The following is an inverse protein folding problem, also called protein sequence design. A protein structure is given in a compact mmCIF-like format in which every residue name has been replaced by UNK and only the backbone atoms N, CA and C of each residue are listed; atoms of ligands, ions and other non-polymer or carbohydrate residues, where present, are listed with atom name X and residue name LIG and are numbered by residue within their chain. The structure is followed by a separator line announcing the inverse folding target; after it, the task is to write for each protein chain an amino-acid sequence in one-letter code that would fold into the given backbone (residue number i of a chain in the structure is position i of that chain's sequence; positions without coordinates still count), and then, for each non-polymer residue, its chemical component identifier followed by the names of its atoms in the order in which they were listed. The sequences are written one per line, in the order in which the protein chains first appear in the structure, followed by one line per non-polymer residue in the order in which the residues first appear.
data_IF_694334319406
#
_entry.id   IF_694334319406
#
_cell.length_a   1.000
_cell.length_b   1.000
_cell.length_c   1.000
_cell.angle_alpha   90.00
_cell.angle_beta   90.00
_cell.angle_gamma   90.00
#
_symmetry.space_group_name_H-M   'P 1'
#
loop_
_entity.id
_entity.type
_entity.pdbx_description
1 polymer ?
#
# COMPACT_ATOMS: atom_id res chain seq x y z
N UNK A 1 -28.70 -9.56 -21.09
CA UNK A 1 -28.94 -9.88 -19.77
C UNK A 1 -26.70 -9.31 -18.98
N UNK A 2 -26.57 -8.12 -18.68
CA UNK A 2 -25.09 -8.57 -17.73
C UNK A 2 -25.41 -9.12 -16.93
N UNK A 3 -24.24 -10.21 -16.45
CA UNK A 3 -23.78 -10.91 -15.69
C UNK A 3 -22.42 -10.33 -14.73
N UNK A 4 -22.72 -10.56 -13.27
CA UNK A 4 -21.63 -10.35 -12.39
C UNK A 4 -20.35 -11.23 -12.22
N UNK A 5 -19.43 -10.80 -12.76
CA UNK A 5 -17.57 -12.12 -12.69
C UNK A 5 -17.45 -11.23 -11.66
N UNK A 6 -16.67 -12.38 -10.48
CA UNK A 6 -16.38 -12.34 -9.51
C UNK A 6 -14.83 -12.86 -9.72
N UNK A 7 -13.87 -12.36 -9.54
CA UNK A 7 -12.47 -12.47 -9.42
C UNK A 7 -11.79 -12.46 -8.34
N UNK A 8 -11.37 -13.51 -7.88
CA UNK A 8 -10.80 -13.38 -6.72
C UNK A 8 -9.28 -14.55 -6.83
N UNK A 9 -8.04 -13.52 -5.61
CA UNK A 9 -7.01 -13.82 -5.95
C UNK A 9 -6.73 -14.40 -4.36
N UNK A 10 -6.41 -15.65 -4.55
CA UNK A 10 -6.31 -16.31 -2.96
C UNK A 10 -4.07 -16.02 -2.66
N UNK A 11 -4.00 -15.27 -1.50
CA UNK A 11 -3.20 -15.37 -0.82
C UNK A 11 -2.62 -13.97 -1.26
N UNK A 12 -3.30 -12.93 -1.77
CA UNK A 12 -2.75 -11.73 -2.28
C UNK A 12 -2.03 -10.79 -1.30
N UNK A 13 -0.88 -10.28 -1.65
CA UNK A 13 0.00 -9.65 -0.34
C UNK A 13 -0.67 -7.73 -0.96
N UNK A 14 -0.52 -7.24 0.24
CA UNK A 14 -1.20 -5.88 -0.08
C UNK A 14 0.17 -5.17 -1.14
N UNK A 15 -0.62 -4.25 -2.09
CA UNK A 15 0.77 -3.89 -2.86
C UNK A 15 1.06 -4.43 -4.30
N UNK A 16 -0.22 -5.64 -4.67
CA UNK A 16 0.70 -6.43 -5.90
C UNK A 16 -0.71 -5.37 -6.86
N UNK A 17 -0.57 -5.27 -7.98
CA UNK A 17 -1.32 -5.08 -8.87
C UNK A 17 -1.21 -6.00 -10.04
N UNK A 18 -2.67 -5.87 -10.26
CA UNK A 18 -3.06 -7.50 -11.77
C UNK A 18 -4.11 -6.66 -12.86
N UNK A 19 -3.95 -6.54 -13.85
CA UNK A 19 -4.59 -6.12 -15.32
C UNK A 19 -5.55 -7.60 -15.38
N UNK A 20 -6.47 -7.35 -15.18
CA UNK A 20 -7.83 -8.16 -15.92
C UNK A 20 -7.94 -7.63 -17.41
N UNK A 21 -7.25 -8.88 -18.45
CA UNK A 21 -7.75 -8.48 -19.78
C UNK A 21 -8.78 -9.33 -20.35
N UNK A 22 -9.81 -8.78 -20.67
CA UNK A 22 -10.87 -10.29 -21.78
C UNK A 22 -11.01 -10.00 -22.83
N UNK A 23 -11.16 -11.14 -23.49
CA UNK A 23 -10.59 -11.17 -25.08
C UNK A 23 -9.73 -9.82 -25.67
N UNK A 24 -8.61 -9.87 -24.93
CA UNK A 24 -7.63 -8.77 -25.56
C UNK A 24 -7.83 -7.46 -25.05
N UNK A 25 -8.88 -7.22 -24.24
CA UNK A 25 -9.46 -5.71 -23.54
C UNK A 25 -9.14 -5.76 -22.39
N UNK A 26 -8.00 -4.38 -21.76
CA UNK A 26 -8.47 -4.30 -20.43
C UNK A 26 -9.77 -3.84 -19.92
N UNK A 27 -10.37 -5.07 -18.94
CA UNK A 27 -11.33 -4.58 -18.53
C UNK A 27 -11.44 -3.76 -16.70
N UNK A 28 -10.47 -4.01 -16.08
CA UNK A 28 -10.17 -3.29 -15.21
C UNK A 28 -8.69 -3.84 -14.42
N UNK A 29 -8.35 -3.59 -13.08
CA UNK A 29 -7.17 -3.40 -12.15
C UNK A 29 -7.68 -4.03 -11.16
N UNK A 30 -7.18 -4.62 -10.75
CA UNK A 30 -7.31 -5.67 -9.32
C UNK A 30 -5.88 -5.13 -8.17
N UNK A 31 -6.37 -4.83 -7.04
CA UNK A 31 -5.24 -4.10 -6.13
C UNK A 31 -5.59 -4.90 -5.08
N UNK A 32 -6.93 -5.00 -4.66
CA UNK A 32 -7.39 -5.83 -3.38
C UNK A 32 -7.96 -7.29 -4.03
N UNK A 33 -8.08 -8.37 -3.03
CA UNK A 33 -8.14 -9.83 -3.43
C UNK A 33 -9.14 -9.72 -4.06
N UNK A 34 -10.31 -9.62 -4.22
CA UNK A 34 -11.58 -9.80 -5.05
C UNK A 34 -11.94 -8.44 -6.25
N UNK A 35 -11.96 -8.78 -7.27
CA UNK A 35 -12.68 -7.71 -8.12
C UNK A 35 -13.66 -8.04 -8.67
N UNK A 36 -14.85 -7.14 -9.16
CA UNK A 36 -16.16 -7.44 -9.58
C UNK A 36 -16.35 -6.84 -11.05
N UNK A 37 -16.60 -7.46 -11.89
CA UNK A 37 -17.49 -6.45 -12.90
C UNK A 37 -18.33 -7.61 -13.86
N UNK A 38 -19.20 -6.58 -15.08
CA UNK A 38 -20.40 -7.49 -15.38
C UNK A 38 -19.74 -7.44 -16.76
N UNK A 39 -20.50 -8.72 -17.37
CA UNK A 39 -20.01 -8.74 -19.02
C UNK A 39 -21.63 -9.45 -19.30
N UNK A 40 -21.69 -9.12 -20.92
CA UNK A 40 -22.87 -10.01 -21.08
C UNK A 40 -22.75 -11.58 -21.23
N UNK A 41 -23.76 -12.19 -21.66
CA UNK A 41 -23.71 -13.58 -21.65
C UNK A 41 -22.27 -14.08 -22.80
N UNK A 42 -21.92 -14.96 -22.72
CA UNK A 42 -21.14 -15.84 -23.64
C UNK A 42 -19.45 -15.96 -23.31
N UNK A 43 -18.59 -17.03 -24.33
CA UNK A 43 -17.88 -17.06 -23.99
C UNK A 43 -16.57 -16.19 -24.29
N UNK A 44 -15.51 -16.66 -22.86
CA UNK A 44 -14.55 -15.45 -23.05
C UNK A 44 -13.03 -16.03 -22.36
N UNK A 45 -12.21 -15.34 -22.98
CA UNK A 45 -10.99 -15.73 -22.57
C UNK A 45 -10.01 -14.30 -21.78
N UNK A 46 -9.98 -14.96 -20.76
CA UNK A 46 -9.39 -14.14 -19.47
C UNK A 46 -8.22 -14.05 -19.25
N UNK A 47 -7.15 -13.21 -19.70
CA UNK A 47 -5.75 -13.04 -19.07
C UNK A 47 -5.57 -12.19 -18.12
N UNK A 48 -4.83 -12.93 -16.97
CA UNK A 48 -4.48 -12.15 -16.21
C UNK A 48 -3.23 -11.75 -16.27
N UNK A 49 -3.21 -10.21 -15.84
CA UNK A 49 -1.62 -9.85 -15.53
C UNK A 49 -0.83 -9.44 -14.57
N UNK A 50 0.58 -9.65 -13.85
CA UNK A 50 0.43 -8.84 -12.64
C UNK A 50 1.73 -7.91 -13.10
N UNK A 51 1.80 -7.17 -12.22
CA UNK A 51 2.32 -6.12 -12.28
C UNK A 51 3.34 -6.09 -11.38
N UNK A 52 4.71 -5.95 -12.09
CA UNK A 52 6.02 -5.44 -11.32
C UNK A 52 6.45 -4.03 -11.71
N UNK A 53 6.89 -3.62 -10.54
CA UNK A 53 7.98 -2.46 -10.41
C UNK A 53 9.08 -2.62 -10.71
N UNK A 54 9.42 -1.83 -12.64
CA UNK A 54 11.23 -2.24 -12.62
C UNK A 54 11.98 -0.99 -11.89
N UNK A 55 12.74 -0.97 -12.17
CA UNK A 55 14.12 0.31 -11.44
C UNK A 55 14.07 0.90 -12.69
N UNK A 56 13.91 2.29 -13.09
CA UNK A 56 14.10 3.00 -14.46
C UNK A 56 15.59 3.85 -13.40
N UNK A 57 16.58 3.62 -13.42
CA UNK A 57 17.78 4.21 -13.47
C UNK A 57 17.57 4.77 -11.86
N UNK A 58 18.38 5.90 -11.61
CA UNK A 58 18.51 6.67 -9.96
C UNK A 58 17.27 7.09 -9.89
N UNK A 59 16.23 7.38 -10.42
CA UNK A 59 14.86 8.06 -10.19
C UNK A 59 13.35 7.98 -10.67
N UNK A 60 13.38 6.49 -11.35
CA UNK A 60 12.06 6.11 -11.35
C UNK A 60 12.04 4.77 -11.04
N UNK A 61 10.69 4.48 -11.11
CA UNK A 61 10.10 2.84 -11.53
C UNK A 61 8.63 3.11 -12.45
N UNK A 62 9.32 2.16 -13.64
CA UNK A 62 7.88 1.87 -13.85
C UNK A 62 7.21 0.60 -13.76
N UNK A 63 6.00 0.34 -14.01
CA UNK A 63 4.98 -1.05 -13.83
C UNK A 63 5.04 -1.81 -15.09
N UNK A 64 5.56 -2.31 -15.08
CA UNK A 64 5.52 -3.65 -16.45
C UNK A 64 4.87 -4.61 -15.71
N UNK A 65 3.64 -5.04 -17.01
CA UNK A 65 2.46 -5.99 -16.84
C UNK A 65 3.06 -7.25 -17.76
N UNK A 66 3.13 -8.23 -16.99
CA UNK A 66 3.57 -9.52 -17.66
C UNK A 66 1.79 -10.80 -17.41
N UNK A 67 2.19 -11.39 -18.46
CA UNK A 67 1.10 -12.58 -18.42
C UNK A 67 1.32 -13.43 -17.36
N UNK A 68 0.51 -13.75 -16.24
CA UNK A 68 0.72 -14.43 -15.43
C UNK A 68 -0.25 -15.70 -15.69
N UNK A 69 -1.51 -15.55 -15.98
CA UNK A 69 -2.22 -16.79 -16.15
C UNK A 69 -2.98 -16.49 -17.34
N UNK A 70 -3.78 -17.54 -18.04
CA UNK A 70 -4.63 -17.38 -18.88
C UNK A 70 -6.09 -17.89 -18.88
N UNK A 71 -7.42 -18.21 -18.97
CA UNK A 71 -8.36 -19.08 -18.88
C UNK A 71 -9.63 -18.87 -19.97
N UNK A 72 -9.97 -19.80 -20.61
CA UNK A 72 -11.55 -19.41 -21.16
C UNK A 72 -12.55 -19.96 -19.81
N UNK A 73 -13.71 -18.69 -20.08
CA UNK A 73 -14.45 -19.53 -18.92
C UNK A 73 -15.99 -18.92 -20.12
N UNK A 74 -16.90 -19.64 -19.54
CA UNK A 74 -18.62 -19.41 -19.70
C UNK A 74 -19.38 -18.36 -18.95
N UNK A 75 -19.40 -17.67 -19.13
CA UNK A 75 -20.75 -16.80 -18.20
C UNK A 75 -21.98 -17.22 -19.29
N UNK A 76 -22.82 -17.97 -18.34
CA UNK A 76 -23.83 -18.85 -17.94
C UNK A 76 -24.80 -17.83 -17.78
N UNK A 77 -26.25 -18.85 -17.82
CA UNK A 77 -27.31 -18.20 -17.00
C UNK A 77 -27.68 -17.86 -15.37
N UNK A 78 -26.58 -18.20 -14.56
CA UNK A 78 -26.43 -18.17 -13.48
C UNK A 78 -25.99 -16.98 -12.95
N UNK A 79 -26.33 -16.28 -11.42
CA UNK A 79 -26.34 -14.59 -10.79
C UNK A 79 -24.53 -14.63 -11.43
N UNK A 80 -23.87 -15.77 -10.67
CA UNK A 80 -22.47 -15.10 -10.65
C UNK A 80 -22.02 -16.12 -11.33
N UNK A 81 -20.83 -15.79 -12.02
CA UNK A 81 -19.08 -16.58 -12.15
C UNK A 81 -18.08 -16.01 -11.45
N UNK A 82 -17.39 -17.24 -10.55
CA UNK A 82 -16.46 -16.80 -9.93
C UNK A 82 -15.29 -17.59 -9.97
N UNK A 83 -14.40 -16.80 -10.56
CA UNK A 83 -12.85 -16.99 -10.64
C UNK A 83 -12.28 -17.15 -9.89
N UNK A 84 -11.87 -18.03 -9.45
CA UNK A 84 -10.57 -18.20 -8.28
C UNK A 84 -8.88 -18.17 -8.99
N UNK A 85 -7.98 -17.47 -8.34
CA UNK A 85 -6.95 -17.81 -9.08
C UNK A 85 -5.70 -18.12 -7.74
N UNK A 86 -4.93 -18.93 -7.72
CA UNK A 86 -4.15 -18.77 -6.65
C UNK A 86 -2.68 -19.03 -7.41
N UNK A 87 -1.84 -19.38 -6.50
CA UNK A 87 -0.20 -19.41 -6.86
C UNK A 87 -0.16 -21.00 -6.62
N UNK A 88 0.56 -20.98 -7.90
CA UNK A 88 1.15 -22.95 -7.74
C UNK A 88 1.49 -23.06 -6.77
N UNK A 89 1.47 -24.04 -6.01
CA UNK A 89 2.81 -24.60 -4.99
C UNK A 89 3.93 -24.44 -5.25
N UNK A 90 4.18 -25.24 -7.02
CA UNK A 90 5.69 -25.02 -7.71
C UNK A 90 5.88 -23.80 -8.45
N UNK A 91 5.31 -22.46 -7.76
CA UNK A 91 5.82 -21.52 -8.29
C UNK A 91 6.72 -20.97 -8.46
N UNK A 92 8.21 -21.53 -7.75
CA UNK A 92 9.12 -21.46 -7.71
C UNK A 92 10.09 -22.07 -8.88
N UNK A 93 9.55 -23.20 -9.07
CA UNK A 93 10.06 -24.34 -10.31
C UNK A 93 9.50 -23.76 -11.64
N UNK A 94 8.19 -23.38 -11.64
CA UNK A 94 8.01 -22.35 -13.08
C UNK A 94 8.83 -21.26 -13.19
N UNK A 95 9.05 -20.65 -12.14
CA UNK A 95 9.74 -19.61 -12.61
C UNK A 95 11.42 -19.95 -12.83
N UNK A 96 12.10 -20.68 -12.55
CA UNK A 96 13.49 -20.92 -13.23
C UNK A 96 12.90 -21.20 -14.21
N UNK A 97 12.08 -22.39 -14.95
CA UNK A 97 11.99 -22.80 -16.30
C UNK A 97 11.08 -21.74 -16.95
N UNK A 98 10.82 -20.27 -16.69
CA UNK A 98 10.01 -19.63 -17.39
C UNK A 98 9.10 -19.89 -18.16
N UNK A 99 7.85 -20.78 -17.76
CA UNK A 99 7.08 -21.39 -17.74
C UNK A 99 6.06 -20.20 -17.79
N UNK A 100 5.00 -20.49 -18.51
CA UNK A 100 4.07 -18.92 -18.45
C UNK A 100 3.07 -19.08 -17.28
N UNK A 101 2.51 -20.31 -16.98
CA UNK A 101 1.41 -20.45 -15.85
C UNK A 101 1.78 -20.18 -14.58
N UNK A 102 1.84 -19.74 -13.56
CA UNK A 102 2.21 -19.51 -12.23
C UNK A 102 0.91 -19.28 -11.15
N UNK A 103 -0.30 -19.71 -11.77
CA UNK A 103 -1.42 -19.35 -11.19
C UNK A 103 -2.08 -20.84 -11.62
N UNK A 104 -2.84 -21.35 -10.59
CA UNK A 104 -3.94 -22.21 -10.88
C UNK A 104 -5.29 -21.30 -10.78
N UNK A 105 -5.98 -21.63 -11.91
CA UNK A 105 -7.42 -20.88 -12.01
C UNK A 105 -8.51 -21.78 -12.21
N UNK A 106 -9.29 -21.43 -11.47
CA UNK A 106 -10.71 -22.15 -11.09
C UNK A 106 -11.68 -21.57 -11.32
N UNK A 107 -12.67 -21.52 -12.14
CA UNK A 107 -14.24 -21.07 -12.48
C UNK A 107 -15.27 -22.05 -11.87
N UNK A 108 -16.12 -21.25 -11.41
CA UNK A 108 -17.51 -22.21 -10.93
C UNK A 108 -18.31 -20.46 -11.04
N UNK A 109 -19.32 -21.20 -11.57
CA UNK A 109 -20.74 -20.46 -11.56
C UNK A 109 -21.41 -21.04 -10.52
N UNK A 110 -21.84 -20.20 -9.93
CA UNK A 110 -23.03 -19.90 -8.62
C UNK A 110 -24.12 -18.92 -8.74
N UNK A 111 -25.16 -19.45 -7.99
CA UNK A 111 -26.09 -18.80 -7.94
C UNK A 111 -26.10 -17.58 -6.30
N UNK A 112 -25.25 -17.48 -5.76
CA UNK A 112 -25.14 -16.55 -5.00
C UNK A 112 -23.33 -15.87 -4.88
N UNK A 113 -23.81 -15.20 -4.38
CA UNK A 113 -22.49 -13.86 -4.55
C UNK A 113 -21.43 -14.76 -3.60
N UNK A 114 -20.59 -14.13 -4.44
CA UNK A 114 -19.21 -15.24 -3.19
C UNK A 114 -18.78 -14.29 -2.07
N UNK A 115 -18.54 -15.21 -1.21
CA UNK A 115 -17.89 -14.20 0.01
C UNK A 115 -16.92 -13.32 -0.20
N UNK A 116 -16.99 -12.12 0.46
CA UNK A 116 -16.21 -11.16 0.88
C UNK A 116 -15.03 -11.56 0.79
N UNK A 117 -13.87 -11.57 -0.04
CA UNK A 117 -12.46 -11.74 0.76
C UNK A 117 -11.51 -10.75 0.96
N UNK A 118 -11.44 -10.58 2.27
CA UNK A 118 -10.70 -9.31 3.08
C UNK A 118 -9.06 -9.09 2.44
N UNK A 119 -8.23 -8.57 2.50
CA UNK A 119 -6.98 -8.80 2.06
C UNK A 119 -6.12 -9.17 3.40
N UNK A 120 -5.12 -10.14 3.32
CA UNK A 120 -4.48 -10.68 4.13
C UNK A 120 -3.46 -9.33 4.85
N UNK A 121 -3.67 -8.96 6.39
CA UNK A 121 -2.86 -8.21 7.11
C UNK A 121 -1.91 -8.26 6.74
N UNK A 122 -0.70 -7.64 6.37
CA UNK A 122 0.87 -7.78 6.38
C UNK A 122 1.34 -7.85 7.60
N UNK A 123 2.80 -8.46 8.13
CA UNK A 123 2.95 -9.05 9.14
C UNK A 123 3.50 -7.70 9.93
N UNK A 124 3.93 -6.68 9.25
CA UNK A 124 4.13 -5.16 10.12
C UNK A 124 2.96 -4.63 10.49
N UNK A 125 1.38 -4.69 9.59
CA UNK A 125 -0.20 -4.32 10.23
C UNK A 125 -0.59 -5.05 11.12
N UNK A 126 0.16 -6.68 11.83
CA UNK A 126 -0.21 -7.05 12.98
C UNK A 126 0.09 -7.18 14.09
N UNK A 127 1.88 -6.30 13.81
CA UNK A 127 2.75 -5.93 14.63
C UNK A 127 2.72 -4.69 15.13
N UNK A 128 1.81 -3.70 13.74
CA UNK A 128 1.27 -2.44 14.63
C UNK A 128 0.36 -2.30 15.59
N UNK A 129 -0.52 -3.41 15.22
CA UNK A 129 -1.82 -3.45 15.94
C UNK A 129 -1.76 -4.31 17.39
N UNK A 130 -0.94 -4.99 17.20
CA UNK A 130 -0.26 -5.58 18.59
C UNK A 130 -0.13 -4.61 19.70
N UNK A 131 1.09 -3.81 18.87
CA UNK A 131 2.17 -2.51 20.06
C UNK A 131 1.61 -1.47 19.55
N UNK A 132 0.44 -1.22 19.17
CA UNK A 132 -0.24 0.20 18.94
C UNK A 132 -0.04 1.06 20.14
N UNK A 133 -0.49 0.62 21.14
CA UNK A 133 -0.39 1.90 22.78
C UNK A 133 0.93 1.92 23.17
N UNK A 134 2.41 0.75 22.64
CA UNK A 134 3.37 1.25 23.19
C UNK A 134 3.76 1.68 22.23
N UNK A 135 3.66 2.38 20.43
CA UNK A 135 4.03 2.99 19.66
C UNK A 135 3.54 4.30 20.03
N UNK A 136 2.47 4.50 20.25
CA UNK A 136 2.10 5.38 20.74
C UNK A 136 2.45 6.49 21.90
N UNK A 137 2.65 5.54 22.98
CA UNK A 137 3.28 5.78 24.31
C UNK A 137 4.90 6.24 24.01
N UNK A 138 5.70 5.64 23.12
CA UNK A 138 6.88 6.05 22.46
C UNK A 138 6.56 7.53 21.76
N UNK A 139 5.76 7.70 20.98
CA UNK A 139 5.56 8.96 19.93
C UNK A 139 5.36 9.73 21.07
N UNK A 140 4.71 9.91 22.02
CA UNK A 140 4.02 10.49 22.81
C UNK A 140 5.41 11.14 23.68
N UNK A 141 5.98 10.43 24.05
CA UNK A 141 7.06 10.47 25.05
C UNK A 141 8.60 12.01 24.11
N UNK A 142 8.72 11.16 22.96
CA UNK A 142 9.47 11.50 21.91
C UNK A 142 9.34 13.28 21.39
N UNK A 143 7.55 12.88 21.46
CA UNK A 143 6.97 14.74 21.59
C UNK A 143 7.08 15.58 22.59
N UNK A 144 6.97 15.04 23.74
CA UNK A 144 7.21 15.83 25.45
C UNK A 144 8.62 15.78 25.24
N UNK A 145 9.62 15.30 24.66
CA UNK A 145 11.36 15.56 24.68
C UNK A 145 11.38 16.73 23.99
N UNK A 146 10.13 16.63 22.77
CA UNK A 146 10.94 17.64 21.41
C UNK A 146 10.10 19.18 21.81
N UNK A 147 9.47 19.14 23.23
CA UNK A 147 8.55 20.32 23.86
C UNK A 147 9.44 20.77 24.59
N UNK A 148 10.24 20.05 25.63
CA UNK A 148 10.82 20.74 26.40
C UNK A 148 11.92 20.93 26.56
N UNK A 149 12.78 20.04 25.37
CA UNK A 149 14.11 20.92 24.58
C UNK A 149 13.68 22.14 23.86
N UNK A 150 12.15 22.66 22.96
CA UNK A 150 12.41 23.77 22.24
C UNK A 150 11.89 24.70 23.85
N UNK A 151 11.11 24.99 24.88
CA UNK A 151 11.24 25.35 25.99
C UNK A 151 12.59 25.75 26.58
N UNK A 152 13.33 24.44 26.94
CA UNK A 152 14.89 25.36 27.39
C UNK A 152 15.55 25.93 26.34
N UNK A 153 15.86 25.90 24.89
CA UNK A 153 16.47 26.56 24.04
C UNK A 153 15.68 28.26 24.44
N UNK A 154 14.50 28.22 24.41
CA UNK A 154 13.76 29.68 24.11
C UNK A 154 14.21 30.34 25.65
N UNK A 155 13.75 29.28 26.94
CA UNK A 155 14.50 29.85 28.36
C UNK A 155 15.94 30.42 28.19
N UNK A 156 16.73 29.26 27.67
CA UNK A 156 18.39 29.72 27.20
C UNK A 156 18.68 31.60 26.62
N UNK A 157 17.52 31.53 25.38
CA UNK A 157 17.91 32.31 24.48
C UNK A 157 17.12 33.80 25.39
N UNK A 158 16.38 33.63 26.07
CA UNK A 158 15.77 35.02 26.97
C UNK A 158 16.62 35.23 27.80
N UNK A 159 17.19 34.34 28.66
CA UNK A 159 18.27 34.68 29.41
C UNK A 159 19.55 35.67 29.20
N UNK A 160 20.11 34.70 27.73
CA UNK A 160 20.82 35.49 26.65
C UNK A 160 21.06 36.83 27.00
N UNK A 161 19.68 37.32 26.44
CA UNK A 161 19.16 38.52 25.63
C UNK A 161 18.98 39.37 27.29
N UNK A 162 18.52 38.88 28.12
CA UNK A 162 18.80 40.40 29.85
C UNK A 162 19.84 40.21 30.08
N UNK A 163 20.60 39.23 30.05
CA UNK A 163 22.06 39.48 30.51
C UNK A 163 22.96 40.55 29.08
N UNK A 164 22.28 40.50 28.11
CA UNK A 164 22.97 41.42 26.93
C UNK A 164 22.34 42.80 27.33
N UNK A 165 21.06 43.08 27.79
CA UNK A 165 21.21 44.03 28.24
C UNK A 165 21.20 45.08 29.79
N UNK A 166 21.15 44.06 30.09
CA UNK A 166 22.43 44.37 31.85
C UNK A 166 23.38 44.80 31.40
N UNK A 167 23.91 44.21 30.54
CA UNK A 167 25.59 44.79 30.44
C UNK A 167 25.36 46.05 29.44
N UNK A 168 24.79 46.03 28.77
CA UNK A 168 24.22 47.29 28.02
C UNK A 168 24.16 48.41 29.22
N UNK A 169 23.04 48.26 30.15
CA UNK A 169 22.85 49.62 31.19
C UNK A 169 24.11 49.61 32.03
N UNK A 170 24.99 48.79 32.27
CA UNK A 170 25.75 49.12 33.18
C UNK A 170 27.38 49.91 32.34
N UNK A 171 27.07 49.42 31.34
CA UNK A 171 28.04 50.47 30.23
C UNK A 171 27.87 51.94 30.27
N UNK A 172 26.67 52.48 29.78
CA UNK A 172 25.86 53.40 30.00
C UNK A 172 26.05 54.02 31.05
N UNK A 173 25.35 53.63 32.22
CA UNK A 173 25.94 54.02 33.65
C UNK A 173 27.61 54.56 34.07
N UNK A 174 28.56 53.68 33.59
CA UNK A 174 29.67 53.83 33.37
C UNK A 174 29.87 55.31 32.90
N UNK A 175 29.61 55.28 31.62
CA UNK A 175 29.84 56.27 30.50
C UNK A 175 29.36 57.41 31.46
N UNK A 176 28.23 57.47 32.01
CA UNK A 176 27.52 58.80 32.86
C UNK A 176 28.13 59.00 33.49
N UNK A 177 29.26 57.99 34.53
CA UNK A 177 30.14 58.55 36.23
C UNK A 177 31.55 59.33 35.28
N UNK A 178 31.51 59.06 34.10
CA UNK A 178 33.07 59.49 33.36
C UNK A 178 32.58 61.16 32.90
N UNK A 179 31.14 61.19 32.63
CA UNK A 179 31.37 62.33 32.07
C UNK A 179 30.79 63.62 32.89
N UNK A 180 30.54 63.34 34.25
CA UNK A 180 30.70 64.17 35.09
C UNK A 180 31.67 64.13 36.29
#
# INVERSE_FOLDING_TARGET
MERNIVITHQGLSVGRRYEIVVNGRLVGMMSTPQARFTLPRGAYFLTIRSGKYLPIGKKGKTLDFTVSTSTTFLSEDNAYTHITFSRSWLWWIYRIFKRKSYYNVTVTNTQEAPAVVRPRKTWLQRYMEKHKEEIAAQQQRLWEQQQERSLNRQRRASQRQLRREERKKRKTEKWKQIIW
#
